data_IF_765380282862
#
_entry.id   IF_765380282862
#
_cell.length_a   1.000
_cell.length_b   1.000
_cell.length_c   1.000
_cell.angle_alpha   90.00
_cell.angle_beta   90.00
_cell.angle_gamma   90.00
#
_symmetry.space_group_name_H-M   'P 1'
#
loop_
_entity.id
_entity.type
_entity.pdbx_description
1 polymer ?
#
# COMPACT_ATOMS: atom_id res chain seq x y z
N UNK A 1 -3.32 11.36 6.42
CA UNK A 1 -3.76 10.36 5.44
C UNK A 1 -4.22 10.66 4.27
N UNK A 2 -4.31 10.50 2.94
CA UNK A 2 -5.46 11.07 2.04
C UNK A 2 -6.97 10.47 2.16
N UNK A 3 -7.51 11.14 1.54
CA UNK A 3 -9.00 10.80 1.40
C UNK A 3 -9.17 9.29 0.56
N UNK A 4 -9.39 8.21 0.98
CA UNK A 4 -10.10 7.17 0.51
C UNK A 4 -10.87 7.33 -0.63
N UNK A 5 -10.18 6.68 -1.95
CA UNK A 5 -11.18 6.78 -3.07
C UNK A 5 -12.60 5.54 -2.89
N UNK A 6 -13.95 5.86 -3.68
CA UNK A 6 -14.54 5.64 -3.35
C UNK A 6 -14.56 3.40 -4.07
N UNK A 7 -13.77 3.47 -4.13
CA UNK A 7 -13.29 1.96 -5.08
C UNK A 7 -12.26 1.47 -3.64
N UNK A 8 -11.39 1.89 -2.71
CA UNK A 8 -10.56 1.21 -1.89
C UNK A 8 -11.61 0.43 -1.77
N UNK A 9 -12.73 0.14 -0.49
CA UNK A 9 -13.30 -0.68 -0.08
C UNK A 9 -13.98 -2.25 -1.16
N UNK A 10 -14.37 -1.45 -2.26
CA UNK A 10 -14.60 -2.94 -2.75
C UNK A 10 -13.53 -3.78 -3.05
N UNK A 11 -11.69 -3.16 -3.47
CA UNK A 11 -10.67 -3.51 -3.77
C UNK A 11 -10.61 -4.48 -2.74
N UNK A 12 -10.44 -3.83 -1.69
CA UNK A 12 -10.10 -4.44 -0.31
C UNK A 12 -10.75 -5.79 -0.14
N UNK A 13 -12.00 -5.76 -0.52
CA UNK A 13 -13.44 -7.03 -0.50
C UNK A 13 -12.92 -8.07 -1.32
N UNK A 14 -12.59 -7.54 -2.64
CA UNK A 14 -12.19 -8.29 -3.47
C UNK A 14 -10.92 -9.10 -3.30
N UNK A 15 -9.70 -8.71 -2.47
CA UNK A 15 -8.56 -9.49 -2.03
C UNK A 15 -8.83 -10.37 -1.06
N UNK A 16 -9.50 -9.55 0.15
CA UNK A 16 -9.93 -10.76 1.02
C UNK A 16 -10.63 -11.78 0.76
N UNK A 17 -11.70 -12.01 -0.24
CA UNK A 17 -12.33 -12.94 -1.31
C UNK A 17 -11.30 -13.90 -1.66
N UNK A 18 -10.43 -13.01 -2.35
CA UNK A 18 -9.47 -13.97 -3.30
C UNK A 18 -8.34 -14.85 -2.44
N UNK A 19 -7.97 -14.56 -0.69
CA UNK A 19 -7.81 -15.17 -0.31
C UNK A 19 -6.13 -14.07 -0.13
N UNK A 20 -6.37 -13.15 -0.44
CA UNK A 20 -4.89 -12.20 0.17
C UNK A 20 -5.12 -11.70 1.41
N UNK A 21 -3.87 -11.96 2.32
CA UNK A 21 -3.70 -10.96 3.31
C UNK A 21 -2.88 -9.53 2.62
N UNK A 22 -3.97 -8.69 3.41
CA UNK A 22 -3.38 -7.37 3.62
C UNK A 22 -2.02 -6.93 4.57
N UNK A 23 -1.18 -6.35 4.36
CA UNK A 23 -0.53 -6.05 5.34
C UNK A 23 -0.42 -4.84 6.33
N UNK A 24 -0.66 -3.59 4.99
CA UNK A 24 -0.80 -2.39 4.77
C UNK A 24 -1.66 -1.74 4.53
N UNK A 25 -2.43 -0.52 4.91
CA UNK A 25 -3.42 0.26 4.46
C UNK A 25 -3.22 1.22 5.13
N UNK A 26 -3.25 2.38 4.87
CA UNK A 26 -2.13 2.84 3.66
C UNK A 26 -0.79 2.30 4.02
N UNK A 27 0.42 1.69 3.18
CA UNK A 27 1.33 1.71 3.25
C UNK A 27 2.14 3.06 3.49
N UNK A 28 2.90 3.21 4.00
CA UNK A 28 3.61 4.49 4.50
C UNK A 28 5.23 4.40 4.45
N UNK A 29 5.72 4.94 3.01
CA UNK A 29 6.60 5.04 2.81
C UNK A 29 7.60 6.69 2.91
N UNK A 30 8.76 6.88 4.52
CA UNK A 30 9.23 7.80 4.28
C UNK A 30 10.22 8.51 3.10
N UNK A 31 10.38 9.55 2.74
CA UNK A 31 11.21 10.04 1.19
C UNK A 31 11.83 11.25 2.08
N UNK A 32 12.72 11.09 2.53
CA UNK A 32 13.16 12.67 3.18
C UNK A 32 12.83 13.18 4.17
N UNK A 33 12.07 14.51 3.64
CA UNK A 33 11.38 15.10 4.52
C UNK A 33 9.72 14.86 4.45
N UNK A 34 9.71 13.89 3.89
CA UNK A 34 7.90 13.75 3.19
C UNK A 34 7.46 12.81 3.46
N UNK A 35 5.95 12.53 3.99
CA UNK A 35 5.40 10.91 3.68
C UNK A 35 4.97 11.04 2.48
N UNK A 36 4.88 9.77 1.86
CA UNK A 36 4.47 8.85 0.59
C UNK A 36 3.40 8.15 0.92
N UNK A 37 2.14 8.14 0.57
CA UNK A 37 1.30 7.29 1.22
C UNK A 37 0.92 6.46 -0.20
N UNK A 38 1.15 4.89 -0.15
CA UNK A 38 0.51 3.90 -1.22
C UNK A 38 -0.20 2.96 -0.47
N UNK A 39 -1.48 3.16 -0.94
CA UNK A 39 -2.50 2.54 -1.00
C UNK A 39 -2.75 0.87 -0.72
N UNK A 40 -1.61 0.31 -1.60
CA UNK A 40 -0.92 -1.31 -0.87
C UNK A 40 0.11 -1.73 -1.12
N UNK A 41 1.04 -1.73 -0.74
CA UNK A 41 2.34 -2.10 -0.86
C UNK A 41 2.72 -3.57 -0.44
N UNK A 42 3.75 -4.59 -1.66
CA UNK A 42 3.90 -5.66 -1.38
C UNK A 42 4.75 -6.00 -0.18
N UNK A 43 4.05 -7.01 0.43
CA UNK A 43 4.77 -7.50 1.93
C UNK A 43 6.06 -7.04 1.82
N UNK A 44 7.00 -7.30 0.87
CA UNK A 44 8.24 -7.54 -0.21
C UNK A 44 8.71 -5.95 -0.71
N UNK A 45 9.36 -5.21 0.37
CA UNK A 45 10.23 -4.28 -1.01
C UNK A 45 11.04 -4.98 -1.16
N UNK A 46 11.09 -4.98 -2.48
CA UNK A 46 12.77 -5.15 -3.06
C UNK A 46 13.58 -4.28 -3.36
N UNK A 47 14.24 -3.07 -2.22
CA UNK A 47 14.82 -2.23 -3.16
C UNK A 47 16.31 -2.34 -3.17
N UNK A 48 16.78 -2.05 -4.45
CA UNK A 48 17.58 -1.98 -4.87
C UNK A 48 18.38 -1.04 -5.78
N UNK A 49 20.03 -0.32 -5.50
CA UNK A 49 20.43 0.56 -5.60
C UNK A 49 21.47 -0.13 -6.46
N UNK A 50 21.60 0.99 -7.61
CA UNK A 50 22.79 0.36 -8.70
C UNK A 50 23.39 1.92 -9.17
N UNK A 51 25.07 1.98 -8.50
CA UNK A 51 25.71 2.77 -8.74
C UNK A 51 25.79 3.05 -10.48
#
# INVERSE_FOLDING_TARGET
MPARDAYHNNLINALVKDNWSITDDPYVIKWGFRDMFVDLGPSLLLAAEKE
#
